data_IF_836154636176
#
_entry.id   IF_836154636176
#
_cell.length_a   1.000
_cell.length_b   1.000
_cell.length_c   1.000
_cell.angle_alpha   90.00
_cell.angle_beta   90.00
_cell.angle_gamma   90.00
#
_symmetry.space_group_name_H-M   'P 1'
#
loop_
_entity.id
_entity.type
_entity.pdbx_description
1 polymer ?
#
# COMPACT_ATOMS: atom_id res chain seq x y z
N UNK A 1 5.69 11.17 16.86
CA UNK A 1 5.69 10.53 15.84
C UNK A 1 3.98 11.46 15.03
N UNK A 2 3.81 11.59 14.04
CA UNK A 2 2.64 11.72 13.81
C UNK A 2 1.89 11.63 12.22
N UNK A 3 3.33 11.42 11.15
CA UNK A 3 3.09 11.10 10.08
C UNK A 3 4.87 10.18 9.67
N UNK A 4 4.24 8.75 9.81
CA UNK A 4 5.09 7.47 9.48
C UNK A 4 4.38 7.06 8.16
N UNK A 5 5.70 6.67 7.24
CA UNK A 5 5.78 5.73 5.87
C UNK A 5 5.82 4.45 6.25
N UNK A 6 4.68 3.55 5.97
CA UNK A 6 4.77 2.08 6.03
C UNK A 6 5.07 1.44 4.55
N UNK A 7 6.20 1.04 4.27
CA UNK A 7 6.83 0.36 2.87
C UNK A 7 7.44 -0.90 3.27
N UNK A 8 6.54 -1.38 2.35
CA UNK A 8 7.38 -3.05 1.46
C UNK A 8 6.44 -3.90 0.58
N UNK A 9 6.91 -5.15 0.46
CA UNK A 9 6.50 -5.59 -0.61
C UNK A 9 4.83 -5.71 -0.45
N UNK A 10 3.93 -6.09 -1.21
CA UNK A 10 2.83 -6.89 -1.16
C UNK A 10 2.88 -7.93 -0.35
N UNK A 11 1.99 -8.61 0.13
CA UNK A 11 2.00 -9.57 1.12
C UNK A 11 2.94 -9.46 2.37
N UNK A 12 3.59 -8.11 2.50
CA UNK A 12 4.36 -7.95 3.54
C UNK A 12 3.55 -8.05 5.01
N UNK A 13 2.50 -7.86 4.87
CA UNK A 13 1.59 -7.15 6.41
C UNK A 13 1.43 -5.73 6.53
N UNK A 14 2.25 -4.89 5.52
CA UNK A 14 2.04 -3.33 5.51
C UNK A 14 0.64 -2.50 6.35
N UNK A 15 0.05 -3.22 5.12
CA UNK A 15 -1.41 -2.58 5.85
C UNK A 15 -2.07 -2.98 7.22
N UNK A 16 -2.12 -4.27 7.52
CA UNK A 16 -2.60 -4.71 8.85
C UNK A 16 -1.35 -4.11 9.78
N UNK A 17 -0.16 -3.77 9.67
CA UNK A 17 0.51 -3.40 10.73
C UNK A 17 0.59 -1.11 10.34
N UNK A 18 0.21 -0.96 9.44
CA UNK A 18 -0.43 0.63 9.40
C UNK A 18 -1.50 0.77 10.10
N UNK A 19 -2.54 -0.05 10.21
CA UNK A 19 -3.91 -0.01 11.17
C UNK A 19 -3.85 -0.41 11.96
N UNK A 20 -2.77 -0.97 12.94
CA UNK A 20 -2.28 -1.48 14.00
C UNK A 20 -2.01 0.37 14.70
N UNK A 21 -0.74 0.48 13.75
CA UNK A 21 -0.31 1.75 14.44
C UNK A 21 -1.04 2.92 14.57
N UNK A 22 -2.03 3.00 13.65
CA UNK A 22 -2.80 4.25 13.03
C UNK A 22 -3.63 3.73 14.44
N UNK A 23 -3.92 3.23 14.75
CA UNK A 23 -5.00 2.96 16.14
C UNK A 23 -4.60 3.36 17.57
N UNK A 24 -2.98 2.89 17.66
CA UNK A 24 -2.40 2.92 18.78
C UNK A 24 -1.58 4.79 18.33
N UNK A 25 -1.86 5.38 17.57
CA UNK A 25 -1.25 6.70 17.49
C UNK A 25 -2.62 7.34 17.51
N UNK A 26 -3.85 7.08 17.11
CA UNK A 26 -4.93 7.44 17.57
C UNK A 26 -4.56 9.19 16.10
N UNK A 27 -4.77 8.20 15.05
CA UNK A 27 -4.14 9.38 13.79
C UNK A 27 -5.07 7.88 12.10
N UNK A 28 -5.30 9.18 11.22
CA UNK A 28 -5.74 8.46 10.61
C UNK A 28 -5.17 7.19 9.68
N UNK A 29 -4.99 6.23 9.02
CA UNK A 29 -4.62 4.98 7.89
C UNK A 29 -4.83 5.67 6.73
N UNK A 30 -4.02 5.23 6.27
CA UNK A 30 -4.20 5.59 4.56
C UNK A 30 -3.59 4.59 3.71
N UNK A 31 -4.50 3.82 2.68
CA UNK A 31 -3.91 3.04 2.25
C UNK A 31 -3.91 3.73 0.47
N UNK A 32 -2.71 3.58 0.28
CA UNK A 32 -2.54 4.29 -1.09
C UNK A 32 -3.25 3.68 -2.24
N UNK A 33 -2.97 2.77 -2.15
CA UNK A 33 -4.38 1.77 -3.13
C UNK A 33 -5.74 1.99 -2.81
N UNK A 34 -6.37 2.45 -2.39
CA UNK A 34 -7.93 2.81 -2.13
C UNK A 34 -8.01 4.22 -2.88
N UNK A 35 -6.79 5.19 -3.16
CA UNK A 35 -6.33 6.41 -3.66
C UNK A 35 -5.85 6.11 -5.34
N UNK A 36 -4.98 5.15 -5.29
CA UNK A 36 -4.62 5.00 -6.97
C UNK A 36 -5.70 4.16 -7.90
N UNK A 37 -6.22 3.08 -7.37
CA UNK A 37 -7.17 2.53 -8.14
C UNK A 37 -8.38 3.09 -8.62
N UNK A 38 -8.72 3.13 -9.71
CA UNK A 38 -10.19 3.26 -10.04
C UNK A 38 -11.07 1.73 -10.24
N UNK A 39 -11.71 1.71 -10.55
CA UNK A 39 -12.68 0.52 -10.51
C UNK A 39 -11.83 -0.29 -11.75
N UNK A 40 -12.22 -1.34 -11.30
CA UNK A 40 -11.73 -2.38 -12.84
C UNK A 40 -10.29 -2.55 -12.46
N UNK A 41 -9.33 -2.13 -11.40
CA UNK A 41 -8.13 -2.22 -11.92
C UNK A 41 -7.80 -1.08 -12.72
N UNK A 42 -8.65 0.03 -12.62
CA UNK A 42 -7.81 1.04 -14.10
C UNK A 42 -6.72 2.14 -12.72
N UNK A 43 -5.29 2.20 -13.71
CA UNK A 43 -4.35 3.39 -12.96
C UNK A 43 -5.15 4.76 -13.03
N UNK A 44 -4.66 5.64 -12.00
CA UNK A 44 -5.05 6.58 -12.13
C UNK A 44 -3.83 7.87 -12.67
N UNK A 45 -3.99 8.38 -13.49
CA UNK A 45 -3.31 9.17 -14.42
C UNK A 45 -2.18 9.76 -13.24
N UNK A 46 -1.16 10.22 -13.78
CA UNK A 46 -0.15 10.72 -13.47
C UNK A 46 -0.17 11.77 -12.65
N UNK A 47 -0.22 12.70 -13.32
CA UNK A 47 -0.99 14.15 -12.82
C UNK A 47 -1.49 14.35 -11.78
N UNK A 48 -2.60 13.78 -12.00
CA UNK A 48 -3.70 12.90 -10.58
C UNK A 48 -3.22 12.42 -9.37
N UNK A 49 -2.68 11.79 -9.84
CA UNK A 49 -1.84 11.01 -8.68
C UNK A 49 -0.73 11.90 -8.15
N UNK A 50 0.24 12.45 -8.56
CA UNK A 50 0.96 13.33 -7.79
C UNK A 50 -0.22 14.80 -7.01
N UNK A 51 -1.16 15.10 -7.27
CA UNK A 51 -2.16 16.24 -6.75
C UNK A 51 -2.87 15.43 -5.76
N UNK A 52 -3.22 14.27 -5.72
CA UNK A 52 -4.06 13.37 -4.62
C UNK A 52 -2.80 12.63 -3.82
N UNK A 53 -1.76 12.29 -4.13
CA UNK A 53 -0.64 12.35 -2.76
C UNK A 53 -0.18 13.56 -2.39
N UNK A 54 -0.36 14.73 -2.94
CA UNK A 54 0.26 16.24 -2.44
C UNK A 54 -0.94 16.75 -0.99
N UNK A 55 -2.24 16.45 -1.47
CA UNK A 55 -3.38 16.49 -0.61
C UNK A 55 -3.18 15.74 0.46
N UNK A 56 -2.78 14.33 0.45
CA UNK A 56 -2.85 13.51 1.38
C UNK A 56 -1.58 13.76 2.28
N UNK A 57 -0.61 13.91 1.84
CA UNK A 57 0.45 14.07 2.71
C UNK A 57 0.52 15.84 3.23
N UNK A 58 -0.33 16.92 3.07
CA UNK A 58 -0.86 17.97 3.66
C UNK A 58 -1.35 17.96 5.04
N UNK A 59 -2.35 16.93 5.38
CA UNK A 59 -2.18 16.73 6.77
C UNK A 59 -1.17 16.22 7.56
N UNK A 60 -2.13 16.87 8.43
CA UNK A 60 -1.12 17.68 9.78
C UNK A 60 -0.76 15.50 10.50
N UNK A 61 -1.38 14.64 10.68
CA UNK A 61 -1.15 13.18 10.88
C UNK A 61 -1.37 12.16 10.21
N UNK A 62 -0.51 11.44 10.09
CA UNK A 62 -1.06 10.06 8.93
C UNK A 62 -0.21 8.77 9.09
N UNK A 63 -0.99 7.44 9.47
CA UNK A 63 0.42 6.32 9.16
C UNK A 63 -0.50 6.00 7.42
N UNK A 64 0.50 5.91 6.61
CA UNK A 64 0.35 5.69 5.26
C UNK A 64 1.03 4.46 4.88
N UNK A 65 0.53 3.54 4.36
CA UNK A 65 0.93 2.38 3.88
C UNK A 65 0.77 2.46 1.69
N UNK A 66 2.11 1.59 1.27
CA UNK A 66 2.20 1.63 -0.07
C UNK A 66 3.32 1.77 0.14
N UNK A 67 3.53 1.52 -2.24
CA UNK A 67 4.81 0.92 -2.55
C UNK A 67 4.78 1.89 -3.69
N UNK A 68 4.60 2.65 -3.71
CA UNK A 68 4.58 3.80 -4.94
C UNK A 68 5.60 4.27 -5.06
N UNK A 69 6.55 4.38 -6.02
CA UNK A 69 8.04 5.02 -6.10
C UNK A 69 7.88 6.13 -6.53
N UNK A 70 6.81 6.47 -7.89
CA UNK A 70 6.59 7.68 -8.53
C UNK A 70 6.67 9.33 -7.28
N UNK A 71 5.85 8.95 -6.04
CA UNK A 71 5.71 9.89 -5.24
C UNK A 71 6.42 9.68 -3.14
N UNK A 72 7.38 8.62 -4.11
CA UNK A 72 7.79 7.99 -2.81
C UNK A 72 8.64 9.36 -2.11
N UNK A 73 9.45 10.23 -2.48
CA UNK A 73 10.17 11.65 -2.46
C UNK A 73 9.29 12.18 -2.08
N UNK A 74 8.18 12.84 -2.68
CA UNK A 74 7.29 13.60 -1.54
C UNK A 74 6.54 13.22 -0.05
N UNK A 75 6.31 11.95 -0.32
CA UNK A 75 6.32 11.42 1.20
C UNK A 75 7.29 11.27 2.10
N UNK A 76 8.58 10.68 1.68
CA UNK A 76 9.63 10.85 2.80
C UNK A 76 9.93 12.19 3.10
N UNK A 77 9.71 13.40 2.62
CA UNK A 77 10.23 14.87 2.65
C UNK A 77 9.25 15.21 3.98
N UNK A 78 7.97 14.52 3.86
CA UNK A 78 6.56 14.98 5.01
C UNK A 78 6.99 14.08 5.82
N UNK A 79 7.21 13.00 6.18
CA UNK A 79 6.96 11.84 6.99
C UNK A 79 8.11 12.67 8.20
N UNK A 80 7.64 11.99 9.39
CA UNK A 80 8.28 11.96 10.49
C UNK A 80 9.31 10.78 10.90
N UNK A 81 8.66 9.65 10.08
CA UNK A 81 9.18 8.16 10.20
C UNK A 81 8.90 7.48 9.28
N UNK A 82 9.75 6.50 9.18
CA UNK A 82 9.49 5.39 7.45
C UNK A 82 9.79 4.44 8.28
N UNK A 83 9.02 3.07 7.80
CA UNK A 83 9.23 1.63 8.44
C UNK A 83 9.07 0.95 7.34
N UNK A 84 9.85 0.14 7.03
CA UNK A 84 10.06 -1.15 6.01
C UNK A 84 10.35 -2.21 6.80
N UNK A 85 9.05 -2.60 6.27
CA UNK A 85 8.69 -4.34 6.32
C UNK A 85 9.46 -5.27 5.37
N UNK A 86 10.92 -5.52 5.99
CA UNK A 86 11.42 -7.20 5.09
C UNK A 86 11.38 -8.03 5.49
N UNK A 87 10.43 -8.82 4.84
CA UNK A 87 10.11 -10.08 5.31
C UNK A 87 10.38 -11.27 4.07
N UNK A 88 10.39 -12.47 4.70
CA UNK A 88 11.12 -13.10 3.39
C UNK A 88 10.18 -13.67 2.03
N UNK A 89 10.84 -13.33 1.01
CA UNK A 89 9.97 -13.39 -0.08
C UNK A 89 8.56 -15.12 -0.65
N UNK A 90 9.38 -16.00 0.62
CA UNK A 90 8.59 -17.06 0.73
C UNK A 90 7.20 -16.84 1.11
N UNK A 91 7.38 -15.61 1.92
CA UNK A 91 6.57 -15.75 3.11
C UNK A 91 5.42 -14.81 2.53
N UNK A 92 6.03 -13.68 2.11
CA UNK A 92 4.93 -12.61 1.40
C UNK A 92 4.02 -13.10 0.06
N UNK A 93 4.64 -14.45 -0.34
CA UNK A 93 4.35 -14.94 -1.98
C UNK A 93 2.93 -15.77 -1.10
N UNK A 94 3.30 -16.73 -0.36
CA UNK A 94 2.26 -17.10 0.77
C UNK A 94 1.00 -16.90 1.12
N UNK A 95 1.44 -15.69 2.02
CA UNK A 95 0.10 -14.79 2.32
C UNK A 95 -0.30 -14.15 1.78
N UNK A 96 0.33 -13.65 0.13
CA UNK A 96 -0.78 -12.72 -0.85
C UNK A 96 -1.66 -14.22 -1.54
N UNK A 97 -1.11 -15.40 -1.62
CA UNK A 97 -1.99 -16.93 -2.58
C UNK A 97 -2.60 -17.10 -1.42
N UNK A 98 -2.58 -17.02 0.36
CA UNK A 98 -3.65 -17.65 1.07
C UNK A 98 -4.67 -16.53 1.13
N UNK A 99 -4.28 -15.32 0.95
CA UNK A 99 -5.16 -14.05 0.82
C UNK A 99 -6.12 -14.25 -0.58
N UNK A 100 -5.83 -14.55 -1.92
CA UNK A 100 -6.83 -14.85 -2.77
C UNK A 100 -7.60 -15.67 -2.63
N UNK A 101 -7.08 -16.83 -2.05
CA UNK A 101 -8.24 -18.06 -1.70
C UNK A 101 -9.16 -17.71 -0.32
N UNK A 102 -8.55 -17.22 0.12
CA UNK A 102 -9.89 -16.46 1.17
C UNK A 102 -10.66 -15.55 0.70
N UNK A 103 -10.24 -14.60 -0.28
CA UNK A 103 -11.02 -13.32 -0.51
C UNK A 103 -11.81 -13.70 -1.81
N UNK A 104 -11.61 -14.70 -2.59
CA UNK A 104 -12.24 -14.90 -4.01
C UNK A 104 -13.24 -14.59 -3.90
N UNK A 105 -13.62 -13.34 -5.18
CA UNK A 105 -14.79 -12.76 -5.48
C UNK A 105 -15.25 -11.47 -4.64
N UNK A 106 -14.55 -11.29 -3.61
CA UNK A 106 -14.53 -10.19 -2.85
C UNK A 106 -13.43 -8.73 -3.07
N UNK A 107 -13.82 -7.69 -2.90
CA UNK A 107 -13.01 -6.73 -2.97
C UNK A 107 -12.94 -6.44 -1.54
N UNK A 108 -11.43 -5.97 -1.36
CA UNK A 108 -10.22 -5.63 -0.07
C UNK A 108 -10.57 -4.63 0.54
N UNK A 109 -11.24 -4.11 1.75
CA UNK A 109 -11.45 -3.16 2.45
C UNK A 109 -10.25 -2.18 2.53
N UNK A 110 -9.28 -2.00 2.06
CA UNK A 110 -8.07 -1.23 1.57
C UNK A 110 -8.22 -0.76 -0.07
N UNK A 111 -9.18 -1.28 -0.53
CA UNK A 111 -9.19 -1.35 -2.16
C UNK A 111 -10.46 -0.34 -2.34
N UNK A 112 -9.83 0.41 -3.73
CA UNK A 112 -11.36 1.17 -3.94
C UNK A 112 -12.87 0.26 -4.62
N UNK A 113 -13.58 0.45 -4.49
CA UNK A 113 -14.90 -0.37 -5.26
C UNK A 113 -14.59 -1.08 -6.81
N UNK A 114 -14.93 -1.96 -6.74
CA UNK A 114 -14.78 -3.00 -8.06
C UNK A 114 -13.33 -3.22 -8.57
N UNK A 115 -12.62 -3.24 -7.51
CA UNK A 115 -11.05 -4.15 -7.49
C UNK A 115 -11.38 -5.15 -7.10
N UNK A 116 -11.86 -6.06 -7.37
CA UNK A 116 -11.69 -7.73 -6.96
C UNK A 116 -10.28 -7.98 -7.20
N UNK A 117 -10.31 -8.80 -6.37
CA UNK A 117 -8.73 -9.70 -6.07
C UNK A 117 -7.92 -10.17 -7.74
N UNK A 118 -7.24 -9.50 -8.25
CA UNK A 118 -6.06 -10.15 -9.28
C UNK A 118 -5.11 -10.69 -9.10
N UNK A 119 -4.52 -12.21 -9.27
CA UNK A 119 -3.76 -12.08 -9.28
C UNK A 119 -2.84 -12.51 -10.48
N UNK A 120 -2.35 -11.99 -11.92
CA UNK A 120 -1.69 -12.19 -12.64
C UNK A 120 0.08 -12.71 -12.41
N UNK A 121 0.32 -12.95 -13.64
CA UNK A 121 1.88 -13.46 -14.03
C UNK A 121 2.38 -12.37 -13.76
N UNK A 122 2.19 -11.03 -14.05
CA UNK A 122 2.87 -9.65 -14.00
C UNK A 122 2.98 -9.59 -12.18
N UNK A 123 2.23 -9.73 -11.39
CA UNK A 123 2.17 -9.48 -10.05
C UNK A 123 2.63 -10.43 -9.54
N UNK A 124 2.57 -11.98 -9.87
CA UNK A 124 3.77 -12.92 -9.18
C UNK A 124 5.20 -12.21 -9.64
N UNK A 125 5.45 -12.43 -11.14
CA UNK A 125 6.86 -12.02 -10.95
C UNK A 125 7.43 -10.78 -10.14
N UNK A 126 6.30 -9.81 -10.12
CA UNK A 126 7.11 -8.44 -8.98
C UNK A 126 7.53 -8.96 -7.62
N UNK A 127 6.19 -9.52 -7.22
CA UNK A 127 6.49 -10.22 -5.81
C UNK A 127 8.30 -11.02 -5.73
N UNK A 128 8.02 -12.27 -7.02
CA UNK A 128 9.20 -12.39 -6.81
C UNK A 128 10.53 -11.89 -7.18
N UNK A 129 10.70 -11.20 -7.71
CA UNK A 129 11.90 -10.25 -7.96
C UNK A 129 11.97 -9.13 -6.88
N UNK A 130 11.09 -8.46 -5.79
CA UNK A 130 11.29 -7.46 -4.62
C UNK A 130 12.63 -8.23 -3.70
N UNK A 131 13.28 -7.13 -3.07
CA UNK A 131 13.62 -6.18 -3.46
C UNK A 131 14.49 -5.94 -4.81
N UNK A 132 14.52 -5.96 -5.62
CA UNK A 132 15.09 -5.98 -7.39
C UNK A 132 16.81 -5.40 -6.25
N UNK A 133 17.76 -6.03 -6.47
CA UNK A 133 19.25 -5.61 -6.00
C UNK A 133 19.28 -5.39 -7.49
#
# INVERSE_FOLDING_TARGET
>A
MKRVLVLGPSGSGKSTFAEKLADLLGVPCIHLDSYYWKPNWVETPEEQWFETVGELISRESWVMDGNYTSTLEMRIRRADTAIFLNVPRRLSFWRVFKRRVMHTGQVRPELAPGCYEKIDLDFIRWIWNYPLR
#
